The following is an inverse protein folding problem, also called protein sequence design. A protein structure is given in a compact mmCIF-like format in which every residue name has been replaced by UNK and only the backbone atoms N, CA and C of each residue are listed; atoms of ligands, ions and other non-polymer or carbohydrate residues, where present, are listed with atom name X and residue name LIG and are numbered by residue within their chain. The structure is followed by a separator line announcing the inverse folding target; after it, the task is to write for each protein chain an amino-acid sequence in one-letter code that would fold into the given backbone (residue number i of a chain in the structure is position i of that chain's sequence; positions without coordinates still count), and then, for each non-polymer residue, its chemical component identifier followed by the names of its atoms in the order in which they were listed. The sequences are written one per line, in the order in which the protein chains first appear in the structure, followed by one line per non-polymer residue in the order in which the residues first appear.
data_IF_775600506627
#
_entry.id   IF_775600506627
#
_cell.length_a   1.000
_cell.length_b   1.000
_cell.length_c   1.000
_cell.angle_alpha   90.00
_cell.angle_beta   90.00
_cell.angle_gamma   90.00
#
_symmetry.space_group_name_H-M   'P 1'
#
loop_
_entity.id
_entity.type
_entity.pdbx_description
1 polymer ?
#
# COMPACT_ATOMS: atom_id res chain seq x y z
N UNK A 1 -20.18 -12.74 9.50
CA UNK A 1 -20.02 -11.48 10.93
C UNK A 1 -19.50 -12.28 12.28
N UNK A 2 -20.12 -12.97 12.99
CA UNK A 2 -19.84 -13.54 14.16
C UNK A 2 -18.45 -14.55 13.61
N UNK A 3 -18.75 -15.11 12.85
CA UNK A 3 -17.66 -16.62 12.75
C UNK A 3 -16.19 -15.23 11.81
N UNK A 4 -16.66 -14.52 11.23
CA UNK A 4 -15.35 -13.72 10.69
C UNK A 4 -14.55 -13.30 11.76
N UNK A 5 -15.81 -12.54 12.98
CA UNK A 5 -14.64 -11.52 14.17
C UNK A 5 -14.00 -13.05 14.84
N UNK A 6 -14.51 -14.28 15.45
CA UNK A 6 -13.82 -15.40 15.70
C UNK A 6 -12.66 -15.95 14.84
N UNK A 7 -12.68 -16.14 13.61
CA UNK A 7 -11.42 -16.03 12.76
C UNK A 7 -10.31 -14.93 12.72
N UNK A 8 -10.85 -13.90 13.16
CA UNK A 8 -9.57 -12.71 13.30
C UNK A 8 -9.12 -13.09 14.54
N UNK A 9 -9.75 -13.33 15.61
CA UNK A 9 -8.95 -13.81 16.93
C UNK A 9 -8.05 -15.00 16.77
N UNK A 10 -8.27 -15.85 15.86
CA UNK A 10 -7.36 -17.01 15.65
C UNK A 10 -6.02 -16.59 14.96
N UNK A 11 -5.73 -15.52 14.31
CA UNK A 11 -4.60 -15.12 13.72
C UNK A 11 -3.90 -15.27 14.21
N UNK A 12 -3.19 -15.94 15.59
CA UNK A 12 -2.38 -15.87 16.35
C UNK A 12 -1.55 -17.54 15.99
N UNK A 13 -0.37 -17.52 16.36
CA UNK A 13 0.46 -19.44 16.01
C UNK A 13 0.26 -20.17 16.92
N UNK A 14 -0.28 -19.55 17.89
CA UNK A 14 -0.86 -20.63 19.56
C UNK A 14 -2.54 -21.38 19.16
N UNK A 15 -2.71 -21.87 18.00
CA UNK A 15 -4.04 -21.67 17.62
C UNK A 15 -3.94 -23.56 17.51
N UNK A 16 -4.84 -24.19 17.86
CA UNK A 16 -4.94 -25.95 17.90
C UNK A 16 -5.17 -26.25 16.01
N UNK A 17 -4.81 -27.31 15.67
CA UNK A 17 -5.34 -28.17 14.17
C UNK A 17 -6.16 -27.78 13.99
N UNK A 18 -7.67 -27.84 15.05
CA UNK A 18 -8.94 -27.53 14.58
C UNK A 18 -9.84 -26.24 14.43
N UNK A 19 -9.30 -25.35 15.48
CA UNK A 19 -9.00 -24.19 15.38
C UNK A 19 -8.62 -22.97 13.82
N UNK A 20 -7.27 -23.97 13.22
CA UNK A 20 -6.99 -23.12 12.22
C UNK A 20 -7.96 -23.82 10.89
N UNK A 21 -8.70 -24.94 11.19
CA UNK A 21 -9.48 -25.34 10.10
C UNK A 21 -10.62 -24.61 10.32
N UNK A 22 -11.10 -24.70 11.24
CA UNK A 22 -12.14 -23.47 11.63
C UNK A 22 -12.14 -22.34 10.93
N UNK A 23 -10.79 -21.18 11.00
CA UNK A 23 -10.50 -20.36 10.79
C UNK A 23 -10.31 -20.67 8.93
N UNK A 24 -9.27 -20.95 8.47
CA UNK A 24 -9.53 -21.37 7.55
C UNK A 24 -10.83 -21.45 6.64
N UNK A 25 -11.31 -22.53 6.78
CA UNK A 25 -12.70 -22.53 6.27
C UNK A 25 -13.79 -21.30 6.85
N UNK A 26 -13.72 -20.62 7.91
CA UNK A 26 -14.58 -19.22 7.96
C UNK A 26 -14.35 -18.08 6.77
N UNK A 27 -12.51 -18.12 6.71
CA UNK A 27 -11.80 -17.11 5.29
C UNK A 27 -12.13 -17.37 4.14
N UNK A 28 -11.92 -18.62 3.94
CA UNK A 28 -12.49 -19.49 2.22
C UNK A 28 -13.28 -18.58 2.07
N UNK A 29 -14.45 -18.90 2.92
CA UNK A 29 -16.08 -18.35 2.30
C UNK A 29 -16.08 -16.94 2.76
N UNK A 30 -15.30 -16.20 3.03
CA UNK A 30 -15.28 -14.43 3.50
C UNK A 30 -15.51 -14.26 2.21
N UNK A 31 -16.40 -12.65 2.20
CA UNK A 31 -16.26 -12.17 1.31
C UNK A 31 -15.58 -10.69 1.61
N UNK A 32 -15.01 -10.92 3.21
CA UNK A 32 -14.13 -9.11 3.98
C UNK A 32 -12.53 -9.34 3.08
N UNK A 33 -12.17 -8.36 2.25
CA UNK A 33 -10.33 -8.30 1.74
C UNK A 33 -9.91 -8.52 3.11
N UNK A 34 -10.23 -7.41 3.93
CA UNK A 34 -9.30 -7.09 5.36
C UNK A 34 -9.10 -8.72 5.52
N UNK A 35 -9.73 -9.85 6.12
CA UNK A 35 -9.63 -10.82 6.68
C UNK A 35 -8.96 -11.92 5.74
N UNK A 36 -8.79 -12.12 4.60
CA UNK A 36 -8.51 -12.51 3.17
C UNK A 36 -6.73 -12.41 3.36
N UNK A 37 -6.46 -10.63 3.14
CA UNK A 37 -6.03 -10.01 3.54
C UNK A 37 -4.72 -10.65 4.45
N UNK A 38 -5.37 -10.42 6.13
CA UNK A 38 -4.58 -10.74 7.28
C UNK A 38 -3.95 -12.00 7.06
N UNK A 39 -5.16 -13.28 6.39
CA UNK A 39 -4.77 -14.62 6.22
C UNK A 39 -3.86 -14.98 5.43
N UNK A 40 -3.62 -13.84 4.63
CA UNK A 40 -2.19 -13.65 3.62
C UNK A 40 -1.00 -13.60 4.45
N UNK A 41 -0.99 -12.29 4.96
CA UNK A 41 -0.04 -11.91 5.71
C UNK A 41 0.70 -12.66 6.90
N UNK A 42 -0.20 -14.01 7.67
CA UNK A 42 -0.34 -14.50 8.51
C UNK A 42 0.66 -15.85 7.76
N UNK A 43 0.54 -16.40 6.37
CA UNK A 43 1.23 -17.58 5.22
C UNK A 43 2.81 -16.45 5.48
N UNK A 44 2.74 -15.41 4.54
CA UNK A 44 4.54 -14.75 4.90
C UNK A 44 4.93 -14.66 6.23
N UNK A 45 3.97 -14.34 7.41
CA UNK A 45 5.23 -13.94 8.51
C UNK A 45 5.67 -16.18 8.92
N UNK A 46 4.96 -17.04 8.36
CA UNK A 46 5.12 -18.00 8.23
C UNK A 46 5.89 -19.19 7.84
N UNK A 47 6.12 -17.90 6.89
CA UNK A 47 6.79 -18.52 5.22
C UNK A 47 6.53 -19.92 4.63
N UNK A 48 4.96 -19.57 4.77
CA UNK A 48 4.20 -21.18 4.04
C UNK A 48 3.36 -20.63 2.53
N UNK A 49 4.47 -21.02 1.72
CA UNK A 49 4.55 -21.03 0.57
C UNK A 49 3.04 -21.24 -0.41
N UNK A 50 3.11 -22.86 -0.13
CA UNK A 50 1.21 -23.04 -0.41
C UNK A 50 0.48 -22.17 0.10
N UNK A 51 0.29 -21.62 1.33
CA UNK A 51 -0.58 -20.70 1.74
C UNK A 51 -0.46 -19.46 1.27
N UNK A 52 0.40 -18.84 1.12
CA UNK A 52 0.57 -17.77 0.50
C UNK A 52 -0.62 -18.04 -0.89
N UNK A 53 -0.05 -18.52 -1.90
CA UNK A 53 -0.39 -18.40 -3.20
C UNK A 53 -1.64 -19.27 -2.98
N UNK A 54 -2.40 -20.17 -2.13
CA UNK A 54 -3.78 -20.50 -1.68
C UNK A 54 -4.79 -18.90 -1.40
N UNK A 55 -4.37 -18.09 -0.57
CA UNK A 55 -4.64 -17.28 -0.49
C UNK A 55 -4.88 -15.75 -0.71
N UNK A 56 -3.80 -15.44 -1.98
CA UNK A 56 -3.50 -14.52 -3.15
C UNK A 56 -4.65 -14.93 -3.79
N UNK A 57 -5.01 -16.33 -4.66
CA UNK A 57 -5.83 -16.81 -5.21
C UNK A 57 -7.53 -15.80 -4.90
N UNK A 58 -7.37 -15.98 -3.55
CA UNK A 58 -8.72 -15.78 -3.06
C UNK A 58 -9.20 -14.66 -2.87
N UNK A 59 -7.99 -13.31 -2.89
CA UNK A 59 -8.26 -11.93 -3.01
C UNK A 59 -9.25 -11.41 -4.39
N UNK A 60 -10.12 -10.06 -4.25
CA UNK A 60 -10.71 -9.72 -5.43
C UNK A 60 -10.04 -8.98 -6.31
N UNK A 61 -10.26 -9.29 -7.75
CA UNK A 61 -8.95 -9.01 -8.79
C UNK A 61 -8.85 -7.11 -8.39
N UNK A 62 -9.89 -6.43 -7.86
CA UNK A 62 -9.05 -5.04 -7.60
C UNK A 62 -8.04 -5.43 -6.18
N UNK A 63 -7.93 -6.07 -5.60
CA UNK A 63 -7.30 -5.80 -4.46
C UNK A 63 -5.49 -6.77 -5.12
N UNK A 64 -6.17 -7.75 -5.68
CA UNK A 64 -4.72 -8.28 -6.20
C UNK A 64 -3.60 -7.00 -6.79
N UNK A 65 -4.37 -5.81 -7.46
CA UNK A 65 -3.49 -4.65 -8.28
C UNK A 65 -2.67 -4.00 -6.97
N UNK A 66 -3.33 -4.14 -5.81
CA UNK A 66 -2.43 -3.05 -4.40
C UNK A 66 -0.88 -4.10 -4.95
N UNK A 67 -0.11 -2.98 -4.39
CA UNK A 67 1.27 -2.99 -4.72
C UNK A 67 2.09 -4.45 -4.09
N UNK A 68 1.89 -4.90 -3.01
CA UNK A 68 2.44 -5.42 -2.07
C UNK A 68 1.98 -7.24 -2.91
N UNK A 69 0.48 -7.15 -3.12
CA UNK A 69 0.00 -9.13 -3.85
C UNK A 69 0.53 -8.65 -5.10
N UNK A 70 1.01 -7.54 -6.03
CA UNK A 70 1.38 -7.84 -7.21
C UNK A 70 2.83 -8.55 -7.05
N UNK A 71 3.49 -7.43 -5.96
CA UNK A 71 4.79 -7.84 -5.64
C UNK A 71 5.10 -9.74 -5.26
N UNK A 72 3.84 -9.36 -3.82
CA UNK A 72 3.96 -11.62 -3.76
C UNK A 72 3.64 -12.57 -4.98
N UNK A 73 2.94 -11.79 -5.61
CA UNK A 73 2.24 -13.07 -6.75
C UNK A 73 3.71 -13.23 -7.82
N UNK A 74 4.78 -11.75 -8.03
CA UNK A 74 5.88 -11.67 -8.44
C UNK A 74 6.88 -12.85 -8.05
N UNK A 75 6.79 -13.04 -6.84
CA UNK A 75 7.81 -13.82 -5.41
C UNK A 75 7.55 -14.92 -6.00
N UNK A 76 5.97 -15.75 -6.05
CA UNK A 76 5.77 -16.88 -6.09
C UNK A 76 5.81 -17.22 -7.80
N UNK A 77 6.17 -16.49 -8.48
CA UNK A 77 6.10 -16.42 -10.09
C UNK A 77 7.84 -17.21 -10.32
N UNK A 78 8.50 -16.55 -9.88
CA UNK A 78 9.66 -16.65 -9.42
C UNK A 78 10.08 -17.75 -9.23
N UNK A 79 9.61 -18.42 -7.55
CA UNK A 79 9.62 -19.27 -7.19
C UNK A 79 9.47 -20.87 -7.86
N UNK A 80 8.23 -20.58 -9.19
CA UNK A 80 7.83 -21.49 -9.81
C UNK A 80 8.70 -21.56 -11.34
N UNK A 81 9.98 -20.88 -11.46
CA UNK A 81 10.79 -20.65 -12.95
C UNK A 81 10.36 -20.08 -13.72
N UNK A 82 8.44 -18.66 -13.38
CA UNK A 82 8.31 -17.99 -14.26
C UNK A 82 9.04 -16.76 -14.27
N UNK A 83 10.04 -17.31 -14.30
CA UNK A 83 10.90 -15.17 -13.96
C UNK A 83 10.19 -14.28 -15.63
N UNK A 84 10.02 -14.82 -16.43
CA UNK A 84 9.52 -13.55 -17.63
C UNK A 84 7.95 -13.04 -17.22
N UNK A 85 7.16 -13.57 -16.97
CA UNK A 85 6.09 -12.78 -16.01
C UNK A 85 6.17 -12.04 -14.50
N UNK A 86 6.98 -12.85 -13.84
CA UNK A 86 7.47 -12.12 -12.63
C UNK A 86 8.23 -10.45 -13.03
N UNK A 87 9.15 -10.88 -14.42
CA UNK A 87 9.70 -9.20 -14.00
C UNK A 87 8.97 -8.32 -14.95
N UNK A 88 8.01 -8.80 -15.46
CA UNK A 88 7.02 -7.96 -16.48
C UNK A 88 6.28 -7.50 -15.12
N UNK A 89 5.53 -7.93 -13.77
CA UNK A 89 5.30 -7.15 -12.67
C UNK A 89 6.10 -6.64 -12.33
N UNK A 90 7.05 -6.84 -11.76
CA UNK A 90 8.25 -6.22 -11.04
C UNK A 90 8.91 -4.80 -11.72
N UNK A 91 8.83 -4.99 -13.05
CA UNK A 91 9.32 -3.68 -13.65
C UNK A 91 7.94 -2.80 -14.09
N UNK A 92 7.15 -2.85 -14.01
CA UNK A 92 5.90 -2.24 -13.98
C UNK A 92 5.47 -1.76 -12.18
N UNK A 93 5.81 -2.54 -11.73
CA UNK A 93 5.66 -1.78 -9.87
C UNK A 93 6.63 -0.73 -9.65
N UNK A 94 7.84 -1.11 -10.44
CA UNK A 94 9.08 -0.04 -10.11
C UNK A 94 8.40 1.45 -11.17
N UNK A 95 7.95 1.48 -11.74
CA UNK A 95 6.97 3.07 -12.44
C UNK A 95 6.68 3.56 -11.07
N UNK A 96 6.26 3.10 -9.80
CA UNK A 96 5.56 3.40 -9.16
C UNK A 96 6.32 4.19 -7.70
N UNK A 97 5.46 5.05 -7.08
CA UNK A 97 6.26 5.06 -5.54
C UNK A 97 5.68 4.69 -4.37
N UNK A 98 6.79 3.75 -4.18
CA UNK A 98 6.28 3.34 -2.42
C UNK A 98 7.13 2.40 -2.35
N UNK A 99 7.02 1.59 -0.97
CA UNK A 99 8.11 0.56 -0.47
C UNK A 99 8.40 -0.64 -1.22
N UNK A 100 6.93 -1.08 -2.08
CA UNK A 100 7.09 -2.37 -3.09
C UNK A 100 7.91 -1.91 -4.30
N UNK A 101 7.39 -0.86 -5.08
CA UNK A 101 7.95 -0.48 -5.81
C UNK A 101 10.10 -0.20 -5.72
N UNK A 102 10.26 0.57 -4.62
CA UNK A 102 11.60 0.11 -3.89
C UNK A 102 12.28 -1.46 -4.32
N UNK A 103 10.83 -2.23 -3.13
CA UNK A 103 11.59 -3.50 -2.89
C UNK A 103 11.52 -4.66 -4.58
N UNK A 104 10.76 -3.89 -5.56
CA UNK A 104 10.97 -4.64 -6.51
C UNK A 104 11.98 -4.92 -7.69
N UNK A 105 12.40 -2.89 -7.37
CA UNK A 105 14.09 -3.26 -7.82
C UNK A 105 14.71 -3.88 -7.53
N UNK A 106 14.85 -3.67 -6.17
CA UNK A 106 16.19 -4.48 -5.63
C UNK A 106 15.74 -6.23 -5.41
N UNK A 107 14.87 -6.73 -5.89
CA UNK A 107 14.68 -8.25 -6.00
C UNK A 107 15.36 -8.04 -7.50
N UNK A 108 14.69 -7.36 -8.14
CA UNK A 108 15.42 -7.60 -9.84
C UNK A 108 16.71 -7.08 -10.33
N UNK A 109 17.56 -6.65 -8.95
CA UNK A 109 19.20 -6.20 -8.95
C UNK A 109 19.40 -5.03 -9.99
N UNK A 110 18.38 -4.07 -9.89
CA UNK A 110 18.38 -2.61 -10.79
C UNK A 110 18.13 -1.21 -10.28
N UNK A 111 18.79 -0.11 -10.76
CA UNK A 111 18.80 0.95 -9.19
C UNK A 111 17.29 1.02 -9.68
N UNK A 112 16.40 1.49 -8.89
CA UNK A 112 15.06 2.20 -8.61
C UNK A 112 15.23 3.53 -9.10
N UNK A 113 14.20 3.86 -10.45
CA UNK A 113 14.22 5.19 -10.87
C UNK A 113 13.56 6.34 -10.43
N UNK A 114 14.31 6.96 -8.87
CA UNK A 114 13.80 8.15 -8.58
C UNK A 114 12.91 9.00 -9.57
N UNK A 115 11.55 9.15 -9.12
CA UNK A 115 11.04 10.30 -10.60
C UNK A 115 10.99 11.82 -9.52
N UNK A 116 11.29 12.78 -9.55
CA UNK A 116 11.36 13.84 -9.19
C UNK A 116 10.63 14.89 -10.27
N UNK A 117 9.34 15.16 -10.40
CA UNK A 117 8.90 15.83 -10.67
C UNK A 117 9.53 17.28 -10.18
N UNK A 118 9.61 17.90 -11.48
CA UNK A 118 9.97 19.37 -11.04
C UNK A 118 8.76 20.63 -10.94
N UNK A 119 8.71 21.71 -9.89
CA UNK A 119 7.92 22.36 -9.94
C UNK A 119 7.85 23.69 -10.99
N UNK A 120 6.74 24.12 -11.66
CA UNK A 120 6.56 24.91 -12.15
C UNK A 120 6.90 26.34 -11.34
N UNK A 121 7.35 27.52 -12.37
CA UNK A 121 7.84 28.29 -11.71
C UNK A 121 6.29 28.83 -10.65
N UNK A 122 6.51 29.74 -9.40
CA UNK A 122 5.22 30.18 -9.04
C UNK A 122 5.07 31.06 -9.57
N UNK A 123 4.15 31.73 -9.66
CA UNK A 123 3.43 33.45 -9.88
C UNK A 123 3.71 34.17 -9.00
N UNK A 124 4.08 35.38 -9.12
CA UNK A 124 4.45 36.00 -7.68
C UNK A 124 2.92 36.25 -7.20
N UNK A 125 1.78 36.14 -7.90
CA UNK A 125 0.15 36.20 -7.44
C UNK A 125 -0.52 35.90 -6.76
N UNK A 126 0.21 34.63 -6.58
CA UNK A 126 -0.05 33.33 -5.83
C UNK A 126 0.72 33.87 -4.43
N UNK A 127 1.52 34.55 -4.48
CA UNK A 127 2.30 34.97 -3.05
C UNK A 127 1.68 36.46 -1.90
N UNK A 128 0.85 36.89 -2.88
CA UNK A 128 0.63 38.21 -2.50
C UNK A 128 -0.79 38.65 -2.32
N UNK A 129 -1.79 37.22 -2.09
CA UNK A 129 -2.74 37.44 -1.74
C UNK A 129 -2.92 37.77 0.11
N UNK A 130 -3.87 38.33 0.84
CA UNK A 130 -4.14 38.24 2.14
C UNK A 130 -4.20 36.58 2.79
N UNK A 131 -4.04 35.86 2.56
CA UNK A 131 -4.19 34.18 3.34
C UNK A 131 -2.78 33.73 3.06
N UNK A 132 -2.10 33.97 1.44
CA UNK A 132 -0.31 34.10 2.24
C UNK A 132 0.49 34.50 3.14
N UNK A 133 -0.25 36.15 3.54
CA UNK A 133 0.04 36.92 4.62
C UNK A 133 -0.19 36.30 5.95
N UNK A 134 -1.29 35.90 6.08
CA UNK A 134 -1.95 35.41 7.04
C UNK A 134 -1.18 33.81 7.69
N UNK A 135 -0.61 33.05 6.70
CA UNK A 135 0.32 32.26 6.73
C UNK A 135 1.42 32.39 6.94
N UNK A 136 2.30 33.18 6.37
CA UNK A 136 3.71 34.18 6.58
C UNK A 136 3.58 34.45 8.14
N UNK A 137 2.85 35.03 8.83
CA UNK A 137 2.56 35.76 10.08
C UNK A 137 2.63 34.48 11.01
N UNK A 138 1.64 33.19 11.16
CA UNK A 138 1.77 32.49 11.92
C UNK A 138 2.87 31.34 11.90
N UNK A 139 3.45 31.12 10.83
CA UNK A 139 4.65 30.92 10.11
C UNK A 139 5.93 31.45 11.52
N UNK A 140 5.99 32.72 11.43
CA UNK A 140 6.88 33.18 12.05
C UNK A 140 7.05 33.71 13.70
N UNK A 141 5.53 32.98 14.18
CA UNK A 141 4.94 33.25 15.14
C UNK A 141 4.86 31.04 15.84
N UNK A 142 5.70 30.15 15.04
CA UNK A 142 5.42 29.52 15.31
C UNK A 142 4.54 28.69 15.28
N UNK A 143 3.34 28.91 14.87
CA UNK A 143 2.03 28.43 14.79
C UNK A 143 1.80 27.56 13.88
N UNK A 144 2.28 26.39 13.96
CA UNK A 144 2.30 25.64 12.89
C UNK A 144 1.06 24.82 12.27
N UNK A 145 0.40 24.83 13.50
CA UNK A 145 -1.16 23.90 13.73
C UNK A 145 -2.45 25.59 13.36
N UNK A 146 -1.97 26.49 13.10
CA UNK A 146 -2.60 27.51 12.66
C UNK A 146 -2.47 27.46 11.23
N UNK A 147 -1.48 27.97 11.36
CA UNK A 147 -0.67 28.39 9.80
C UNK A 147 -1.09 27.07 8.59
N UNK A 148 -0.98 25.70 9.06
CA UNK A 148 -1.82 24.54 8.68
C UNK A 148 -3.02 24.55 7.82
N UNK A 149 -3.94 25.29 8.75
CA UNK A 149 -5.09 25.03 8.97
C UNK A 149 -5.87 25.97 7.68
N UNK A 150 -4.85 27.40 7.98
CA UNK A 150 -4.68 28.43 6.47
C UNK A 150 -4.46 28.36 5.41
N UNK A 151 -2.99 27.24 5.10
CA UNK A 151 -2.81 26.66 4.45
C UNK A 151 -3.44 25.85 3.89
N UNK A 152 -3.87 24.52 4.01
CA UNK A 152 -4.95 23.87 3.70
C UNK A 152 -6.19 24.03 2.88
N UNK A 153 -6.83 25.28 3.85
CA UNK A 153 -7.85 26.09 2.84
C UNK A 153 -7.38 26.64 2.02
N UNK A 154 -6.18 27.53 1.36
CA UNK A 154 -5.89 28.30 0.30
C UNK A 154 -5.83 27.03 -0.68
N UNK A 155 -5.09 26.12 -0.37
CA UNK A 155 -4.69 24.65 -1.40
C UNK A 155 -5.57 24.12 -1.81
N UNK A 156 -6.75 24.30 -1.04
CA UNK A 156 -7.98 23.35 -1.67
C UNK A 156 -8.61 24.05 -2.56
N UNK A 157 -8.33 25.62 -2.75
CA UNK A 157 -9.21 26.38 -3.35
C UNK A 157 -8.19 26.80 -4.65
N UNK A 158 -7.70 26.09 -5.25
CA UNK A 158 -6.69 26.32 -6.20
C UNK A 158 -6.60 25.10 -6.66
N UNK A 159 -6.05 25.30 -8.29
CA UNK A 159 -6.06 23.57 -9.49
C UNK A 159 -4.49 23.71 -9.03
N UNK A 160 -4.11 22.06 -9.41
CA UNK A 160 -3.41 21.34 -9.67
C UNK A 160 -2.20 22.28 -10.59
N UNK A 161 -2.38 22.81 -11.07
CA UNK A 161 -1.74 23.86 -12.18
C UNK A 161 -0.90 25.32 -11.31
N UNK A 162 -1.75 25.74 -10.65
CA UNK A 162 -1.40 26.64 -9.80
C UNK A 162 -0.61 26.52 -8.63
#
# INVERSE_FOLDING_TARGET
ALNEIVAWRLMNNDVTSEQAAFRDNVVMNSQSTALIERRIRMALGNGNRVGLNTWLARLPMEDKQKDEWRYWQAVLLMERGRDDEAKAILTSLMQERGFYPMAAAQLLGVPYPLRVDSAQPVSPTLIQGPEMARVRELMYWNMDNTARSEWANLITSRTPAE
#
